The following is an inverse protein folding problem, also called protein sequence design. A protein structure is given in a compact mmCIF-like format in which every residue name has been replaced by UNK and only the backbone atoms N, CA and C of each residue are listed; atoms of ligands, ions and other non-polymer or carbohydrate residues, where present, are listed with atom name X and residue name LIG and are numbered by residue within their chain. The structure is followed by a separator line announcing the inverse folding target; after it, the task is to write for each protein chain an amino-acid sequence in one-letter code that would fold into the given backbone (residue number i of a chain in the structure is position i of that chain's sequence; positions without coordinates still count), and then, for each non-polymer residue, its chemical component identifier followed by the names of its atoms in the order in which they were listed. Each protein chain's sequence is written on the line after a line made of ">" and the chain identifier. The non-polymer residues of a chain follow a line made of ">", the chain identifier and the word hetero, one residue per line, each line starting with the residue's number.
data_IF_212885155052
#
_entry.id   IF_212885155052
#
_cell.length_a   1.000
_cell.length_b   1.000
_cell.length_c   1.000
_cell.angle_alpha   90.00
_cell.angle_beta   90.00
_cell.angle_gamma   90.00
#
_symmetry.space_group_name_H-M   'P 1'
#
loop_
_entity.id
_entity.type
_entity.pdbx_description
1 polymer ?
#
# COMPACT_ATOMS: atom_id res chain seq x y z
N UNK A 1 -19.19 21.03 15.62
CA UNK A 1 -17.78 20.29 14.75
C UNK A 1 -17.71 19.70 13.50
N UNK A 2 -18.88 18.94 13.37
CA UNK A 2 -19.10 18.55 12.18
C UNK A 2 -19.14 19.06 11.18
N UNK A 3 -19.07 19.95 10.81
CA UNK A 3 -19.51 21.35 9.63
C UNK A 3 -17.75 21.54 9.40
N UNK A 4 -16.82 21.27 9.82
CA UNK A 4 -15.64 21.42 9.50
C UNK A 4 -15.22 20.43 8.84
N UNK A 5 -15.35 18.96 8.73
CA UNK A 5 -15.29 18.13 7.76
C UNK A 5 -15.56 18.45 6.30
N UNK A 6 -17.14 19.31 5.90
CA UNK A 6 -17.36 20.20 5.09
C UNK A 6 -16.23 21.13 4.68
N UNK A 7 -16.13 21.51 5.26
CA UNK A 7 -14.89 23.09 5.16
C UNK A 7 -13.78 22.81 4.37
N UNK A 8 -13.06 23.16 3.38
CA UNK A 8 -11.72 23.59 2.83
C UNK A 8 -10.88 23.56 3.65
N UNK A 9 -9.73 22.99 3.77
CA UNK A 9 -8.97 22.78 4.48
C UNK A 9 -7.83 24.64 4.69
N UNK A 10 -7.90 24.79 2.84
CA UNK A 10 -7.27 26.25 2.74
C UNK A 10 -8.26 27.28 2.60
N UNK A 11 -8.17 28.55 3.03
CA UNK A 11 -9.18 29.69 1.83
C UNK A 11 -9.27 29.06 0.56
N UNK A 12 -10.46 29.46 -0.47
CA UNK A 12 -10.71 29.31 -1.47
C UNK A 12 -9.63 29.81 -2.40
N UNK A 13 -8.99 30.95 -2.52
CA UNK A 13 -8.14 31.23 -2.96
C UNK A 13 -6.45 30.43 -3.85
N UNK A 14 -6.30 29.13 -2.30
CA UNK A 14 -5.28 28.43 -2.92
C UNK A 14 -5.48 27.36 -3.91
N UNK A 15 -6.84 26.99 -3.75
CA UNK A 15 -7.32 26.22 -4.54
C UNK A 15 -7.61 26.53 -6.08
N UNK A 16 -7.01 27.59 -6.32
CA UNK A 16 -7.64 28.43 -7.93
C UNK A 16 -6.23 28.58 -8.18
N UNK A 17 -5.21 29.25 -7.10
CA UNK A 17 -4.09 29.10 -7.35
C UNK A 17 -3.14 28.74 -5.76
N UNK A 18 -2.45 27.76 -6.41
CA UNK A 18 -1.81 26.77 -5.82
C UNK A 18 -0.31 27.20 -4.80
N UNK A 19 -0.22 27.58 -3.75
CA UNK A 19 1.00 27.85 -3.29
C UNK A 19 2.51 26.39 -3.86
N UNK A 20 2.57 27.32 -4.26
CA UNK A 20 4.36 26.58 -4.91
C UNK A 20 5.13 25.97 -3.96
N UNK A 21 5.67 24.90 -4.06
CA UNK A 21 6.01 23.27 -2.72
C UNK A 21 7.40 24.70 -2.50
N UNK A 22 8.05 25.14 -3.05
CA UNK A 22 9.10 25.88 -2.08
C UNK A 22 8.72 27.02 -1.70
N UNK A 23 7.14 27.39 -1.77
CA UNK A 23 6.72 28.99 -0.79
C UNK A 23 5.91 28.05 0.71
N UNK A 24 5.66 26.71 0.59
CA UNK A 24 5.02 26.15 0.99
C UNK A 24 6.02 25.43 2.55
N UNK A 25 7.16 25.14 1.71
CA UNK A 25 8.16 24.93 2.47
C UNK A 25 8.59 25.84 3.25
N UNK A 26 9.02 26.98 2.77
CA UNK A 26 9.60 28.24 3.17
C UNK A 26 8.05 28.84 4.35
N UNK A 27 7.29 28.85 4.26
CA UNK A 27 5.94 29.04 4.98
C UNK A 27 6.31 28.33 6.22
N UNK A 28 5.64 27.17 5.94
CA UNK A 28 6.12 25.96 7.14
C UNK A 28 6.83 26.18 7.86
N UNK A 29 8.68 26.27 7.36
CA UNK A 29 9.80 26.63 8.34
C UNK A 29 9.69 27.87 9.16
N UNK A 30 8.93 29.15 8.62
CA UNK A 30 8.61 30.34 9.09
C UNK A 30 7.60 30.25 10.57
N UNK A 31 6.51 29.58 10.16
CA UNK A 31 5.59 29.41 11.57
C UNK A 31 6.26 28.54 12.34
N UNK A 32 7.22 27.48 12.20
CA UNK A 32 7.89 26.46 13.09
C UNK A 32 8.62 27.34 14.02
N UNK A 33 9.67 28.21 13.38
CA UNK A 33 10.12 28.98 13.90
C UNK A 33 9.59 29.76 14.80
N UNK A 34 8.41 30.76 14.39
CA UNK A 34 7.33 31.14 15.10
C UNK A 34 7.40 30.34 16.35
N UNK A 35 6.50 29.20 16.44
CA UNK A 35 6.36 28.35 17.54
C UNK A 35 7.18 27.70 18.99
N UNK A 36 8.10 27.63 17.90
CA UNK A 36 9.35 27.41 18.72
C UNK A 36 9.93 28.50 19.56
N UNK A 37 10.02 30.03 19.14
CA UNK A 37 10.01 31.24 19.67
C UNK A 37 8.88 31.46 21.05
N UNK A 38 7.84 30.67 20.91
CA UNK A 38 6.60 31.29 21.79
C UNK A 38 6.95 29.93 22.29
N UNK A 39 6.89 28.73 22.58
CA UNK A 39 7.05 27.63 23.16
C UNK A 39 8.36 27.63 24.36
N UNK A 40 9.55 27.95 24.00
CA UNK A 40 10.71 28.16 24.43
C UNK A 40 10.33 29.46 25.60
N UNK A 41 9.55 30.56 25.32
CA UNK A 41 8.76 31.64 26.95
C UNK A 41 7.73 30.78 27.58
N UNK A 42 7.22 29.76 26.76
CA UNK A 42 6.37 29.02 28.03
C UNK A 42 6.69 28.59 29.00
N UNK A 43 6.03 28.27 30.35
CA UNK A 43 6.17 27.25 31.32
C UNK A 43 5.59 25.94 31.84
N UNK A 44 6.51 25.08 31.31
CA UNK A 44 8.09 25.41 31.41
C UNK A 44 8.41 25.21 30.31
N UNK A 45 9.49 26.52 29.82
CA UNK A 45 10.27 26.91 28.55
C UNK A 45 10.47 25.30 28.17
N UNK A 46 10.27 25.13 26.83
CA UNK A 46 10.85 23.84 26.22
C UNK A 46 11.63 24.13 24.92
N UNK A 47 12.97 23.59 25.32
CA UNK A 47 13.93 23.61 24.18
C UNK A 47 13.74 24.07 22.51
N UNK A 48 14.23 24.47 22.07
CA UNK A 48 14.53 25.16 20.73
C UNK A 48 14.35 23.59 19.65
N UNK A 49 15.59 22.72 20.41
CA UNK A 49 16.06 21.65 19.54
C UNK A 49 14.69 20.52 19.46
N UNK A 50 14.42 20.80 20.79
CA UNK A 50 13.01 19.56 21.50
C UNK A 50 11.75 20.31 20.26
N UNK A 51 11.66 21.36 20.42
CA UNK A 51 9.88 22.20 19.25
C UNK A 51 10.74 21.70 18.35
N UNK A 52 12.04 21.87 17.26
CA UNK A 52 12.04 21.59 16.01
C UNK A 52 12.17 19.82 15.69
N UNK A 53 12.56 19.37 16.69
CA UNK A 53 12.25 17.83 16.66
C UNK A 53 10.99 17.46 16.02
N UNK A 54 9.86 17.97 17.47
CA UNK A 54 8.63 17.64 17.42
C UNK A 54 7.67 18.04 16.33
N UNK A 55 8.41 19.32 15.66
CA UNK A 55 7.67 19.95 14.14
C UNK A 55 7.95 19.39 13.12
N UNK A 56 9.10 18.52 12.96
CA UNK A 56 9.37 17.36 11.53
C UNK A 56 10.29 18.98 10.91
N UNK A 57 10.98 19.60 11.57
CA UNK A 57 11.73 20.75 10.77
C UNK A 57 12.65 20.19 9.36
N UNK A 58 13.54 19.05 9.94
CA UNK A 58 14.03 18.54 9.14
C UNK A 58 13.49 17.04 8.85
N UNK A 59 12.39 17.19 7.89
CA UNK A 59 11.38 16.19 7.38
C UNK A 59 12.47 15.80 5.79
N UNK A 60 12.82 16.93 5.31
CA UNK A 60 14.17 16.51 4.18
C UNK A 60 15.16 15.96 4.15
N UNK A 61 15.41 15.91 5.69
CA UNK A 61 16.69 14.44 5.98
C UNK A 61 16.52 13.47 5.99
N UNK A 62 17.19 12.67 5.68
CA UNK A 62 17.46 11.19 5.51
C UNK A 62 17.22 10.66 6.98
N UNK A 63 16.52 9.67 7.52
CA UNK A 63 16.56 8.92 8.56
C UNK A 63 15.44 7.70 8.50
N UNK A 64 16.75 6.28 9.36
CA UNK A 64 16.74 5.23 9.07
C UNK A 64 15.09 5.00 9.83
N UNK A 65 14.84 5.23 10.87
CA UNK A 65 13.96 5.15 11.66
C UNK A 65 12.66 5.59 11.62
N UNK A 66 12.73 6.54 10.40
CA UNK A 66 11.70 7.00 9.93
C UNK A 66 11.20 6.59 8.65
N UNK A 67 12.52 5.83 8.15
CA UNK A 67 11.57 5.02 6.55
C UNK A 67 11.45 3.84 7.42
N UNK A 68 11.84 3.47 8.71
CA UNK A 68 11.35 1.80 9.18
C UNK A 68 9.81 2.22 10.34
N UNK A 69 9.12 3.30 9.98
CA UNK A 69 8.24 3.52 10.94
C UNK A 69 7.17 3.62 9.67
N UNK A 70 7.46 4.59 8.64
CA UNK A 70 6.60 4.21 6.89
C UNK A 70 6.53 2.82 6.63
N UNK A 71 7.50 2.44 6.49
CA UNK A 71 7.68 0.97 6.03
C UNK A 71 6.39 -0.10 7.26
N UNK A 72 6.58 -0.08 8.05
CA UNK A 72 5.86 -0.65 9.31
C UNK A 72 4.04 0.13 9.20
N UNK A 73 4.28 1.12 8.86
CA UNK A 73 2.77 1.34 8.52
C UNK A 73 2.20 1.08 7.03
N UNK A 74 2.87 1.23 6.41
CA UNK A 74 2.46 0.75 4.82
C UNK A 74 2.05 -1.17 4.83
N UNK A 75 3.29 -1.30 5.52
CA UNK A 75 2.96 -3.21 6.04
C UNK A 75 1.53 -3.25 6.74
N UNK A 76 1.36 -2.43 7.86
CA UNK A 76 -0.20 -2.66 8.42
C UNK A 76 -1.48 -2.35 7.68
N UNK A 77 -1.21 -1.29 6.22
CA UNK A 77 -1.89 -1.38 5.31
C UNK A 77 -2.12 -2.41 4.76
N UNK A 78 -1.44 -3.22 4.43
CA UNK A 78 -1.45 -4.24 3.67
C UNK A 78 -1.48 -5.93 4.54
N UNK A 79 -1.96 -5.64 5.91
CA UNK A 79 -2.18 -6.49 6.68
C UNK A 79 -3.57 -6.62 6.65
N UNK A 80 -4.48 -5.89 6.57
CA UNK A 80 -5.99 -6.32 5.83
C UNK A 80 -6.10 -6.94 5.13
N UNK A 81 -5.26 -7.12 3.75
CA UNK A 81 -5.10 -7.69 2.40
C UNK A 81 -4.75 -8.79 2.59
N UNK A 82 -4.13 -8.88 3.40
CA UNK A 82 -3.60 -9.77 3.85
C UNK A 82 -3.88 -11.53 4.52
N UNK A 83 -5.11 -10.85 5.58
CA UNK A 83 -6.45 -11.48 5.96
C UNK A 83 -7.41 -11.51 4.77
N UNK A 84 -7.70 -10.68 4.25
CA UNK A 84 -8.86 -11.29 2.82
C UNK A 84 -8.04 -12.21 2.37
N UNK A 85 -6.76 -11.79 1.73
CA UNK A 85 -6.34 -13.55 1.21
C UNK A 85 -6.27 -14.65 1.90
N UNK A 86 -6.20 -15.03 2.83
CA UNK A 86 -6.35 -15.43 3.88
C UNK A 86 -7.55 -16.10 4.30
N UNK A 87 -8.56 -15.57 4.30
CA UNK A 87 -9.91 -15.80 4.83
C UNK A 87 -10.49 -16.52 3.25
N UNK A 88 -10.13 -15.59 2.05
CA UNK A 88 -10.74 -16.15 0.75
C UNK A 88 -9.90 -17.58 0.43
N UNK A 89 -8.25 -17.61 0.58
CA UNK A 89 -8.23 -19.63 0.36
C UNK A 89 -8.72 -20.34 1.63
N UNK A 90 -9.24 -19.66 2.88
CA UNK A 90 -10.38 -20.69 3.85
C UNK A 90 -11.15 -20.84 3.17
N UNK A 91 -12.01 -20.13 2.06
CA UNK A 91 -13.12 -20.62 1.63
C UNK A 91 -13.14 -21.29 0.50
N UNK A 92 -11.96 -20.87 -0.50
CA UNK A 92 -11.48 -21.83 -1.62
C UNK A 92 -11.28 -23.28 -0.97
N UNK A 93 -10.66 -23.65 -0.13
CA UNK A 93 -9.76 -24.74 0.59
C UNK A 93 -11.23 -25.35 1.54
N UNK A 94 -12.30 -25.25 1.19
CA UNK A 94 -13.76 -25.23 2.14
C UNK A 94 -13.42 -25.75 3.29
N UNK A 95 -12.73 -24.80 3.69
CA UNK A 95 -12.33 -25.41 5.25
C UNK A 95 -13.55 -25.46 6.34
N UNK A 96 -14.36 -24.36 6.41
CA UNK A 96 -15.41 -24.43 6.87
C UNK A 96 -16.97 -24.54 5.84
N UNK A 97 -17.16 -25.75 5.96
CA UNK A 97 -18.62 -26.39 4.30
C UNK A 97 -19.75 -25.38 4.13
N UNK A 98 -20.26 -25.26 5.74
CA UNK A 98 -21.24 -23.66 5.94
C UNK A 98 -21.16 -22.66 5.45
N UNK A 99 -19.53 -22.32 5.92
CA UNK A 99 -19.28 -20.67 5.64
C UNK A 99 -18.92 -20.74 4.03
N UNK A 100 -18.47 -22.01 3.41
CA UNK A 100 -18.29 -21.32 1.63
C UNK A 100 -19.71 -21.61 0.88
N UNK A 101 -20.60 -22.73 1.79
CA UNK A 101 -21.95 -22.57 0.90
C UNK A 101 -22.66 -21.38 1.09
N UNK A 102 -22.52 -20.63 2.04
CA UNK A 102 -23.40 -19.70 2.42
C UNK A 102 -22.60 -18.15 1.69
N UNK A 103 -21.52 -18.16 1.24
CA UNK A 103 -20.61 -17.28 0.25
C UNK A 103 -21.18 -17.78 -0.67
N UNK A 104 -20.77 -19.00 -1.30
CA UNK A 104 -21.62 -19.28 -2.37
C UNK A 104 -23.53 -18.29 -2.99
N UNK A 105 -23.98 -18.72 -1.86
CA UNK A 105 -24.99 -18.67 -1.62
C UNK A 105 -25.30 -16.86 -2.28
N UNK A 106 -24.67 -16.53 -1.30
CA UNK A 106 -24.59 -14.79 -1.00
C UNK A 106 -24.22 -14.16 -3.03
N UNK A 107 -22.67 -14.88 -3.21
CA UNK A 107 -22.58 -15.01 -4.48
C UNK A 107 -23.47 -14.80 -5.93
N UNK A 108 -24.38 -16.28 -5.75
CA UNK A 108 -24.82 -15.69 -6.94
C UNK A 108 -26.31 -15.54 -6.57
N UNK A 109 -27.13 -14.92 -5.57
CA UNK A 109 -27.66 -13.41 -5.17
C UNK A 109 -27.31 -12.26 -5.37
N UNK A 110 -26.28 -11.97 -5.74
CA UNK A 110 -25.61 -10.13 -5.69
C UNK A 110 -25.42 -10.35 -7.58
N UNK A 111 -25.04 -11.82 -7.90
CA UNK A 111 -24.67 -12.24 -9.73
C UNK A 111 -26.11 -12.10 -10.22
N UNK A 112 -27.32 -12.77 -9.64
CA UNK A 112 -28.55 -12.20 -10.17
C UNK A 112 -29.10 -10.97 -10.22
N UNK A 113 -28.89 -10.40 -9.11
CA UNK A 113 -29.53 -8.93 -9.00
C UNK A 113 -28.00 -7.56 -8.62
N UNK A 114 -27.36 -7.49 -9.82
CA UNK A 114 -26.35 -6.52 -9.75
C UNK A 114 -26.72 -5.42 -8.98
N UNK A 115 -27.77 -4.75 -9.23
CA UNK A 115 -28.23 -3.64 -8.11
C UNK A 115 -28.00 -3.61 -6.64
N UNK A 116 -27.94 -5.17 -6.35
CA UNK A 116 -27.36 -4.95 -4.81
C UNK A 116 -26.61 -5.14 -4.20
N UNK A 117 -25.26 -4.94 -5.67
CA UNK A 117 -23.99 -5.22 -5.13
C UNK A 117 -23.48 -3.93 -4.16
N UNK A 118 -23.84 -2.83 -4.66
CA UNK A 118 -23.76 -1.15 -4.19
C UNK A 118 -24.17 -1.23 -2.63
N UNK A 119 -25.17 -1.19 -2.37
CA UNK A 119 -26.31 -1.27 -1.42
C UNK A 119 -25.70 -2.14 -0.35
N UNK A 120 -24.73 -3.73 -0.62
CA UNK A 120 -24.27 -4.49 0.10
C UNK A 120 -22.68 -4.20 0.62
N UNK A 121 -22.52 -3.83 -0.20
CA UNK A 121 -21.07 -2.93 0.05
C UNK A 121 -21.02 -1.79 1.36
N UNK A 122 -22.08 -1.14 0.74
CA UNK A 122 -22.37 0.08 1.69
C UNK A 122 -22.94 -0.41 2.97
N UNK A 123 -23.61 -1.23 3.40
CA UNK A 123 -24.34 -2.00 4.49
C UNK A 123 -22.73 -2.58 5.34
N UNK A 124 -22.06 -3.29 4.50
CA UNK A 124 -20.84 -3.87 4.93
C UNK A 124 -20.39 -2.97 5.74
N UNK A 125 -19.73 -1.64 4.97
CA UNK A 125 -19.29 -0.67 5.46
C UNK A 125 -19.47 0.02 6.69
N UNK A 126 -20.94 0.01 6.91
CA UNK A 126 -21.24 0.60 7.73
C UNK A 126 -21.26 -0.20 8.62
N UNK A 127 -21.88 -2.42 9.00
CA UNK A 127 -21.99 -2.92 10.01
C UNK A 127 -19.98 -2.96 10.36
N UNK A 128 -19.28 -3.15 9.68
CA UNK A 128 -17.68 -2.65 10.13
C UNK A 128 -17.73 -1.52 11.23
N UNK A 129 -17.80 -0.45 10.07
CA UNK A 129 -17.86 1.25 11.42
C UNK A 129 -18.60 0.93 12.24
N UNK A 130 -19.46 0.38 12.64
CA UNK A 130 -20.95 0.33 13.78
C UNK A 130 -19.72 -0.67 14.74
N UNK A 131 -18.94 -2.10 14.79
CA UNK A 131 -18.43 -2.82 14.78
C UNK A 131 -17.04 -2.38 15.90
N UNK A 132 -16.71 -1.54 14.85
CA UNK A 132 -15.16 -0.42 15.15
C UNK A 132 -15.20 0.62 15.91
N UNK A 133 -16.71 1.29 16.04
CA UNK A 133 -16.94 1.92 17.28
C UNK A 133 -17.20 1.70 18.70
N UNK A 134 -17.02 0.54 18.85
CA UNK A 134 -16.84 -0.28 20.19
C UNK A 134 -15.35 -0.29 20.37
N UNK A 135 -14.42 -0.28 19.51
CA UNK A 135 -13.09 -0.39 20.22
C UNK A 135 -12.54 0.87 19.13
N UNK A 136 -12.98 1.85 19.38
CA UNK A 136 -12.77 3.43 19.10
C UNK A 136 -11.57 3.80 20.06
N UNK A 137 -10.08 4.66 19.55
CA UNK A 137 -9.55 5.26 20.44
C UNK A 137 -9.80 6.30 21.46
N UNK A 138 -9.71 6.20 22.20
CA UNK A 138 -10.85 7.26 23.50
C UNK A 138 -10.01 8.30 23.66
N UNK A 139 -8.25 8.24 23.85
CA UNK A 139 -7.90 9.10 24.34
C UNK A 139 -7.46 10.04 22.65
N UNK A 140 -7.12 11.55 23.43
CA UNK A 140 -6.63 12.34 22.29
C UNK A 140 -5.57 12.02 22.04
N UNK A 141 -5.48 12.33 20.71
CA UNK A 141 -3.99 12.16 19.14
C UNK A 141 -2.86 12.57 20.16
N UNK A 142 -2.02 11.20 20.37
CA UNK A 142 -0.66 12.05 21.16
C UNK A 142 0.33 11.18 20.21
N UNK A 143 1.33 11.67 20.77
CA UNK A 143 2.60 11.25 19.96
C UNK A 143 2.68 9.90 20.24
N UNK A 144 2.42 8.53 19.32
CA UNK A 144 2.66 7.77 19.28
C UNK A 144 4.23 6.82 19.19
N UNK A 145 4.55 6.49 20.33
CA UNK A 145 6.32 6.43 20.45
C UNK A 145 6.32 4.77 19.84
N UNK A 146 5.32 4.25 19.51
CA UNK A 146 5.96 2.48 18.48
C UNK A 146 5.40 2.96 17.09
N UNK A 147 4.30 3.74 16.73
CA UNK A 147 4.09 3.89 15.65
C UNK A 147 5.29 4.95 14.88
N UNK A 148 5.94 5.52 15.62
CA UNK A 148 7.37 6.40 15.29
C UNK A 148 8.25 5.31 15.31
N UNK A 149 8.38 4.01 15.81
CA UNK A 149 9.14 3.27 16.22
C UNK A 149 10.42 4.09 17.05
N UNK A 150 9.64 4.61 18.07
CA UNK A 150 11.28 5.28 18.83
C UNK A 150 11.71 4.84 20.24
N UNK A 151 10.38 3.51 20.31
CA UNK A 151 10.94 2.49 21.58
C UNK A 151 11.90 1.45 21.60
N UNK A 152 12.04 0.71 20.26
CA UNK A 152 12.77 0.19 19.84
C UNK A 152 14.04 0.40 19.12
N UNK A 153 14.45 2.00 18.92
CA UNK A 153 15.44 2.40 18.06
C UNK A 153 16.80 2.03 18.51
N UNK A 154 17.34 1.58 17.78
CA UNK A 154 18.86 1.65 17.63
C UNK A 154 19.85 2.91 18.43
N UNK A 155 20.54 3.06 18.91
CA UNK A 155 21.37 4.02 19.59
C UNK A 155 21.84 5.16 18.12
N UNK A 156 22.34 4.26 17.33
CA UNK A 156 23.04 4.99 16.23
C UNK A 156 22.16 5.42 15.21
N UNK A 157 21.21 5.01 15.13
CA UNK A 157 19.62 5.43 13.94
C UNK A 157 19.30 6.71 14.87
N UNK A 158 19.34 7.31 15.98
CA UNK A 158 18.84 8.64 16.71
C UNK A 158 20.31 9.29 16.46
N UNK A 159 21.30 8.78 16.62
CA UNK A 159 22.81 9.72 16.57
C UNK A 159 22.74 9.90 15.09
N UNK A 160 22.32 9.33 14.34
CA UNK A 160 21.77 9.99 12.26
C UNK A 160 20.93 10.36 12.46
N UNK A 161 19.94 10.55 13.26
CA UNK A 161 18.97 11.78 13.47
C UNK A 161 19.29 13.01 13.89
N UNK A 162 20.28 13.19 15.06
CA UNK A 162 21.13 14.19 15.69
C UNK A 162 22.03 14.88 14.50
N UNK A 163 22.66 14.22 13.75
CA UNK A 163 24.01 14.42 13.57
C UNK A 163 23.58 15.62 12.48
N UNK A 164 24.63 16.62 12.33
CA UNK A 164 24.72 17.93 11.10
C UNK A 164 24.40 17.59 9.90
N UNK A 165 24.37 18.41 8.99
CA UNK A 165 24.56 18.59 8.08
C UNK A 165 25.57 19.32 7.65
N UNK A 166 26.75 19.58 7.19
CA UNK A 166 27.85 18.24 6.80
C UNK A 166 28.31 17.20 7.93
N UNK A 167 28.26 16.32 8.24
CA UNK A 167 28.51 15.46 9.53
C UNK A 167 29.44 15.24 10.02
N UNK A 168 29.10 15.61 11.72
CA UNK A 168 30.10 15.83 12.97
C UNK A 168 30.88 14.32 13.32
N UNK A 169 30.76 13.29 12.37
CA UNK A 169 30.69 11.98 12.69
C UNK A 169 32.18 11.34 12.31
N UNK A 170 32.69 10.69 13.02
CA UNK A 170 33.76 10.39 12.19
C UNK A 170 34.16 9.03 11.08
N UNK A 171 34.37 9.12 10.19
CA UNK A 171 34.23 8.53 8.83
C UNK A 171 34.01 7.09 9.03
N UNK A 172 34.28 6.68 9.97
CA UNK A 172 34.29 4.74 9.89
C UNK A 172 32.55 4.44 10.18
N UNK A 173 32.10 5.50 11.13
CA UNK A 173 30.74 5.22 11.29
C UNK A 173 29.86 5.61 9.97
N UNK A 174 30.26 7.03 9.44
CA UNK A 174 29.47 7.57 7.82
C UNK A 174 29.54 6.07 7.62
N UNK A 175 30.34 5.28 6.92
CA UNK A 175 31.38 4.41 6.03
C UNK A 175 30.17 3.11 6.36
N UNK A 176 29.88 2.63 7.83
CA UNK A 176 28.96 1.68 8.53
C UNK A 176 27.45 2.19 7.90
N UNK A 177 26.93 3.79 7.94
CA UNK A 177 26.37 4.18 7.75
C UNK A 177 25.38 4.02 6.76
N UNK A 178 26.19 3.97 5.54
CA UNK A 178 26.68 3.79 3.97
C UNK A 178 26.00 2.82 3.80
N UNK A 179 26.75 1.45 4.43
CA UNK A 179 26.87 0.13 4.52
C UNK A 179 25.14 -0.26 4.50
N UNK A 180 24.86 0.23 5.42
CA UNK A 180 23.67 -0.67 6.16
C UNK A 180 22.68 0.20 5.02
N UNK A 181 22.36 1.67 4.61
CA UNK A 181 21.79 1.97 3.69
C UNK A 181 21.85 1.17 2.48
N UNK A 182 23.20 1.05 2.28
CA UNK A 182 23.42 0.24 0.53
C UNK A 182 22.61 -1.66 1.04
N UNK A 183 22.71 -2.14 1.76
CA UNK A 183 21.99 -3.31 2.00
C UNK A 183 20.74 -3.56 1.54
N UNK A 184 20.25 -1.96 2.44
CA UNK A 184 18.58 -1.78 2.41
C UNK A 184 18.16 -0.89 0.97
N UNK A 185 18.88 -0.52 0.22
CA UNK A 185 18.61 -0.28 -1.13
C UNK A 185 19.20 -1.28 -2.46
N UNK A 186 19.70 -2.48 -1.80
CA UNK A 186 19.40 -4.02 -3.03
C UNK A 186 18.41 -4.67 -2.58
N UNK A 187 18.00 -3.91 -2.10
CA UNK A 187 16.39 -5.17 -1.09
C UNK A 187 15.51 -4.27 -2.32
N UNK A 188 15.20 -3.28 -2.08
CA UNK A 188 14.27 -2.54 -2.20
C UNK A 188 14.64 -2.65 -4.28
N UNK A 189 15.74 -2.38 -4.66
CA UNK A 189 16.35 -2.62 -5.99
C UNK A 189 15.86 -3.94 -6.58
N UNK A 190 15.92 -5.03 -5.94
CA UNK A 190 15.87 -6.64 -6.12
C UNK A 190 14.27 -6.44 -6.29
N UNK A 191 13.49 -6.00 -5.08
CA UNK A 191 11.99 -5.73 -5.50
C UNK A 191 11.10 -4.64 -6.34
N UNK A 192 11.91 -3.90 -6.88
CA UNK A 192 11.57 -3.28 -7.96
C UNK A 192 11.95 -3.63 -9.23
N UNK A 193 13.14 -4.62 -9.22
CA UNK A 193 13.38 -5.25 -10.72
C UNK A 193 12.49 -6.05 -11.13
N UNK A 194 12.12 -7.45 -10.03
CA UNK A 194 11.14 -8.06 -9.88
C UNK A 194 9.90 -7.90 -10.42
N UNK A 195 9.05 -6.31 -9.64
CA UNK A 195 8.42 -5.59 -10.49
C UNK A 195 8.25 -5.17 -11.85
N UNK A 196 9.49 -4.87 -12.67
CA UNK A 196 9.41 -4.97 -13.93
C UNK A 196 9.46 -5.59 -14.27
N UNK A 197 10.35 -6.94 -14.06
CA UNK A 197 9.96 -8.51 -14.79
C UNK A 197 8.74 -8.52 -15.20
N UNK A 198 7.83 -8.49 -14.14
CA UNK A 198 7.01 -8.95 -14.29
C UNK A 198 5.61 -7.85 -15.22
N UNK A 199 6.05 -6.42 -15.21
CA UNK A 199 5.49 -5.67 -16.34
C UNK A 199 5.75 -5.89 -17.05
N UNK A 200 7.31 -6.33 -17.73
CA UNK A 200 7.95 -6.43 -19.11
C UNK A 200 7.19 -7.30 -19.55
N UNK A 201 6.66 -8.45 -19.08
CA UNK A 201 6.15 -9.73 -19.39
C UNK A 201 4.72 -9.34 -19.85
N UNK A 202 3.99 -8.37 -18.45
CA UNK A 202 2.31 -8.42 -19.13
C UNK A 202 2.68 -7.17 -20.22
N UNK A 203 3.71 -6.56 -21.00
CA UNK A 203 3.61 -5.80 -21.54
C UNK A 203 4.33 -6.59 -23.13
N UNK A 204 4.81 -7.62 -22.96
CA UNK A 204 5.35 -8.61 -24.02
C UNK A 204 4.37 -9.56 -24.28
N UNK A 205 2.98 -9.35 -23.56
CA UNK A 205 1.98 -10.24 -24.98
C UNK A 205 1.66 -9.37 -25.88
N UNK A 206 1.90 -8.55 -25.91
CA UNK A 206 0.60 -7.55 -26.99
C UNK A 206 2.71 -6.90 -27.58
N UNK A 207 3.33 -6.77 -27.46
CA UNK A 207 4.50 -6.61 -28.07
C UNK A 207 4.83 -7.38 -29.65
N UNK A 208 4.39 -8.36 -29.69
CA UNK A 208 4.85 -9.50 -31.23
C UNK A 208 6.44 -9.50 -30.44
N UNK A 209 6.79 -9.43 -29.32
CA UNK A 209 8.54 -10.19 -29.11
C UNK A 209 9.06 -11.48 -29.18
N UNK A 210 7.69 -12.05 -28.79
CA UNK A 210 8.01 -14.04 -29.45
C UNK A 210 6.46 -13.74 -30.30
N UNK A 211 6.66 -13.68 -31.51
CA UNK A 211 5.37 -14.06 -32.52
C UNK A 211 4.89 -15.17 -31.82
N UNK A 212 5.08 -15.78 -31.68
CA UNK A 212 4.08 -17.22 -31.53
C UNK A 212 3.33 -17.00 -29.73
N UNK A 213 3.83 -16.90 -28.58
CA UNK A 213 3.21 -16.49 -27.89
C UNK A 213 2.00 -15.63 -27.96
N UNK A 214 2.80 -14.30 -28.94
CA UNK A 214 1.86 -13.33 -28.65
C UNK A 214 0.50 -13.34 -29.92
N UNK A 215 0.79 -14.18 -30.95
CA UNK A 215 -0.38 -14.76 -31.87
C UNK A 215 -1.05 -15.83 -31.03
N UNK A 216 -1.03 -16.52 -29.92
CA UNK A 216 -1.41 -17.35 -29.15
C UNK A 216 -2.24 -16.51 -28.31
N UNK A 217 -1.58 -15.92 -27.70
CA UNK A 217 -2.57 -15.01 -26.94
C UNK A 217 -3.80 -13.78 -27.52
N UNK A 218 -3.79 -13.60 -29.01
CA UNK A 218 -4.40 -12.48 -29.61
C UNK A 218 -5.61 -13.58 -29.68
N UNK A 219 -5.49 -14.36 -30.65
CA UNK A 219 -6.63 -15.14 -30.86
C UNK A 219 -7.07 -15.72 -29.89
N UNK A 220 -6.83 -16.21 -28.47
CA UNK A 220 -7.09 -16.52 -27.38
C UNK A 220 -8.17 -15.09 -27.12
N UNK A 221 -7.70 -13.96 -26.33
CA UNK A 221 -8.48 -12.76 -26.54
C UNK A 221 -9.21 -12.44 -27.30
N UNK A 222 -9.49 -12.84 -28.86
CA UNK A 222 -10.47 -12.98 -30.42
C UNK A 222 -11.80 -13.57 -29.45
N UNK A 223 -11.22 -15.05 -28.87
CA UNK A 223 -12.13 -15.99 -28.71
C UNK A 223 -12.77 -15.88 -27.09
N UNK A 224 -12.18 -15.34 -25.99
CA UNK A 224 -12.67 -14.90 -25.13
C UNK A 224 -13.74 -13.46 -25.65
N UNK A 225 -13.38 -12.28 -26.42
CA UNK A 225 -14.29 -11.39 -26.96
C UNK A 225 -15.27 -12.01 -27.38
N UNK A 226 -15.62 -12.63 -27.87
CA UNK A 226 -16.78 -13.36 -28.90
C UNK A 226 -17.92 -13.77 -27.88
N UNK A 227 -16.89 -14.64 -26.84
CA UNK A 227 -17.87 -15.57 -25.70
C UNK A 227 -18.48 -14.33 -24.48
N UNK A 228 -17.67 -13.40 -24.46
CA UNK A 228 -18.37 -12.26 -23.56
C UNK A 228 -19.24 -11.44 -24.04
N UNK A 229 -19.10 -11.23 -25.73
CA UNK A 229 -19.97 -10.59 -26.53
C UNK A 229 -21.95 -11.74 -26.27
N UNK A 230 -21.48 -12.79 -26.66
CA UNK A 230 -22.68 -13.84 -27.39
C UNK A 230 -22.94 -14.15 -25.61
N UNK A 231 -22.85 -14.57 -24.78
CA UNK A 231 -23.31 -15.13 -23.17
C UNK A 231 -23.20 -13.98 -22.49
N UNK A 232 -24.71 -14.04 -21.65
CA UNK A 232 -25.01 -13.06 -20.45
C UNK A 232 -23.59 -12.49 -19.59
N UNK A 233 -23.40 -11.42 -19.09
CA UNK A 233 -22.42 -11.25 -18.07
C UNK A 233 -23.13 -12.61 -16.81
N UNK A 234 -23.91 -12.47 -16.83
CA UNK A 234 -24.53 -13.17 -15.19
C UNK A 234 -24.11 -14.43 -15.36
N UNK A 235 -23.95 -15.09 -16.55
CA UNK A 235 -23.90 -16.60 -16.51
C UNK A 235 -22.18 -17.05 -16.50
N UNK A 236 -21.39 -16.16 -17.09
CA UNK A 236 -20.03 -15.98 -17.11
C UNK A 236 -19.49 -15.67 -15.76
N UNK A 237 -19.74 -15.03 -15.08
CA UNK A 237 -19.93 -14.98 -13.56
C UNK A 237 -20.64 -15.47 -12.95
N UNK A 238 -21.16 -16.85 -13.19
CA UNK A 238 -21.43 -18.21 -12.05
C UNK A 238 -20.73 -19.13 -12.52
N UNK A 239 -20.20 -19.21 -13.81
CA UNK A 239 -19.23 -20.10 -14.39
C UNK A 239 -17.97 -19.94 -13.84
N UNK A 240 -17.63 -18.67 -13.77
CA UNK A 240 -16.15 -18.41 -13.44
C UNK A 240 -16.22 -18.33 -11.79
N UNK A 241 -17.10 -18.14 -11.14
CA UNK A 241 -17.23 -18.26 -9.60
C UNK A 241 -17.28 -20.10 -9.25
N UNK A 242 -17.85 -20.34 -9.86
CA UNK A 242 -17.85 -22.03 -9.43
C UNK A 242 -16.75 -22.94 -9.71
N UNK A 243 -15.94 -22.33 -10.60
CA UNK A 243 -14.32 -22.69 -11.72
C UNK A 243 -13.84 -22.67 -10.38
N UNK A 244 -13.61 -20.99 -9.88
CA UNK A 244 -12.61 -20.52 -8.80
C UNK A 244 -12.66 -21.17 -7.81
N UNK A 245 -14.12 -21.26 -7.22
CA UNK A 245 -14.39 -21.79 -5.65
C UNK A 245 -14.20 -23.15 -5.62
N UNK A 246 -14.69 -24.02 -6.45
CA UNK A 246 -14.61 -25.29 -6.67
C UNK A 246 -13.56 -26.40 -5.48
N UNK A 247 -14.72 -27.13 -5.03
CA UNK A 247 -14.79 -28.07 -4.43
C UNK A 247 -12.92 -28.60 -4.67
N UNK A 248 -11.86 -28.82 -3.23
CA UNK A 248 -10.23 -29.16 -3.28
C UNK A 248 -10.20 -30.35 -3.82
N UNK A 249 -11.14 -31.17 -4.10
CA UNK A 249 -10.58 -33.00 -4.55
C UNK A 249 -10.80 -32.72 -5.46
N UNK A 250 -11.55 -31.54 -7.11
CA UNK A 250 -11.47 -30.95 -8.43
C UNK A 250 -10.03 -30.14 -8.71
N UNK A 251 -9.29 -29.95 -7.58
CA UNK A 251 -7.78 -29.39 -8.05
C UNK A 251 -6.72 -29.91 -7.82
N UNK A 252 -6.26 -29.72 -9.22
CA UNK A 252 -4.91 -30.00 -9.60
C UNK A 252 -3.93 -29.03 -8.34
N UNK A 253 -2.72 -29.73 -7.76
CA UNK A 253 -1.88 -28.94 -7.32
C UNK A 253 -0.77 -28.32 -8.37
N UNK A 254 -1.05 -28.56 -9.45
CA UNK A 254 0.53 -28.26 -10.38
C UNK A 254 -0.39 -26.75 -10.94
N UNK A 255 0.77 -26.02 -11.60
CA UNK A 255 0.83 -24.78 -11.86
C UNK A 255 0.14 -24.02 -12.85
N UNK A 256 -1.59 -23.45 -13.25
CA UNK A 256 -2.36 -23.16 -14.18
C UNK A 256 -1.62 -23.13 -15.51
N UNK A 257 -1.86 -23.77 -16.60
CA UNK A 257 -1.27 -23.69 -17.86
C UNK A 257 -1.17 -21.85 -18.48
N UNK A 258 -2.01 -21.17 -18.18
CA UNK A 258 -1.95 -19.55 -18.46
C UNK A 258 -0.96 -18.58 -17.37
N UNK A 259 -0.70 -19.52 -16.17
CA UNK A 259 0.92 -19.19 -15.28
C UNK A 259 2.11 -19.61 -15.96
N UNK A 260 1.89 -21.24 -16.38
CA UNK A 260 3.10 -21.19 -17.12
C UNK A 260 3.46 -21.00 -18.15
N UNK A 261 2.44 -20.64 -19.03
CA UNK A 261 2.70 -19.20 -20.51
C UNK A 261 3.12 -18.25 -19.68
N UNK A 262 2.61 -17.55 -19.34
CA UNK A 262 2.97 -16.06 -18.66
C UNK A 262 4.66 -15.91 -17.83
N UNK A 263 4.79 -17.05 -17.42
CA UNK A 263 6.19 -17.08 -16.61
C UNK A 263 7.54 -17.53 -17.94
N UNK A 264 7.10 -18.15 -18.97
CA UNK A 264 7.93 -17.99 -20.21
C UNK A 264 7.86 -16.81 -21.26
N UNK A 265 7.47 -15.75 -21.01
CA UNK A 265 6.96 -14.87 -21.67
C UNK A 265 8.42 -14.11 -21.54
N UNK A 266 9.28 -13.20 -22.54
CA UNK A 266 10.76 -12.87 -22.45
C UNK A 266 10.21 -11.17 -21.49
N UNK A 267 11.25 -11.19 -20.57
CA UNK A 267 11.73 -10.05 -19.67
C UNK A 267 12.98 -9.40 -20.30
N UNK A 268 13.05 -8.22 -20.12
CA UNK A 268 14.30 -7.33 -20.77
C UNK A 268 15.07 -7.21 -19.45
N UNK A 269 15.10 -7.79 -18.20
CA UNK A 269 16.14 -8.24 -17.20
C UNK A 269 17.26 -9.46 -17.92
N UNK A 270 17.02 -10.14 -19.05
CA UNK A 270 18.08 -10.78 -19.43
C UNK A 270 19.02 -10.54 -20.51
N UNK A 271 18.39 -9.09 -20.76
CA UNK A 271 19.04 -8.23 -22.01
C UNK A 271 20.06 -6.99 -20.93
N UNK A 272 19.71 -6.96 -19.38
CA UNK A 272 20.29 -6.10 -18.56
C UNK A 272 21.99 -6.89 -18.30
N UNK A 273 23.30 -5.94 -18.32
CA UNK A 273 24.07 -6.43 -17.85
C UNK A 273 24.81 -6.53 -16.05
#
# INVERSE_FOLDING_TARGET
>A
MMALYGRPLLPKMHYTQPISVMQLDYLRHQAMQIVAARLSRAEPPLRREVVEYMLDVDSHMFSLRRSKANFYRITTLFCGFVAMVKWYDGIRSWRNPITTMLVHMLFLILICYPELILPTIFLYMFMIGLWNYRYRPRHPSHMDTKLSHAEMTHPDELDEEFDTFPTSRPADIVRMRYDRLRSVGGRVQTVVGDLATQGERALALLSWRDPRATAIFIFLSLVVAIVLYVTPFQVLMVITMLYLLRHPRFRSRMPSVPFNFYRRLPAKSDMLL
#
